data_IF_128947241499
#
_entry.id   IF_128947241499
#
_cell.length_a   1.000
_cell.length_b   1.000
_cell.length_c   1.000
_cell.angle_alpha   90.00
_cell.angle_beta   90.00
_cell.angle_gamma   90.00
#
_symmetry.space_group_name_H-M   'P 1'
#
loop_
_entity.id
_entity.type
_entity.pdbx_description
1 polymer ?
#
# COMPACT_ATOMS: atom_id res chain seq x y z
N UNK A 1 -6.01 4.72 26.40
CA UNK A 1 -5.33 3.91 27.62
C UNK A 1 -5.66 2.88 28.26
N UNK A 2 -5.67 1.08 27.24
CA UNK A 2 -6.44 0.55 27.86
C UNK A 2 -5.72 0.35 29.28
N UNK A 3 -6.14 -0.31 30.77
CA UNK A 3 -5.85 -0.59 31.61
C UNK A 3 -5.31 -1.91 32.05
N UNK A 4 -4.18 -1.95 32.39
CA UNK A 4 -3.27 -3.59 32.89
C UNK A 4 -4.39 -4.73 33.34
N UNK A 5 -5.34 -4.28 34.00
CA UNK A 5 -6.69 -5.23 34.52
C UNK A 5 -7.53 -5.40 33.66
N UNK A 6 -7.74 -4.66 32.67
CA UNK A 6 -8.56 -5.16 31.57
C UNK A 6 -8.05 -6.18 30.76
N UNK A 7 -7.03 -5.79 30.34
CA UNK A 7 -5.68 -6.75 29.43
C UNK A 7 -5.79 -7.86 30.19
N UNK A 8 -5.48 -7.78 31.46
CA UNK A 8 -5.58 -9.51 31.87
C UNK A 8 -6.69 -9.97 31.89
N UNK A 9 -7.77 -9.24 32.15
CA UNK A 9 -9.08 -9.67 32.31
C UNK A 9 -9.75 -10.62 31.03
N UNK A 10 -9.49 -9.61 30.28
CA UNK A 10 -10.10 -10.28 28.69
C UNK A 10 -8.60 -11.77 28.48
N UNK A 11 -7.66 -11.34 28.18
CA UNK A 11 -6.70 -12.65 27.95
C UNK A 11 -6.49 -13.61 28.62
N UNK A 12 -7.03 -13.73 30.01
CA UNK A 12 -7.26 -15.15 30.90
C UNK A 12 -8.09 -16.11 30.61
N UNK A 13 -9.00 -15.34 29.35
CA UNK A 13 -10.46 -15.93 29.75
C UNK A 13 -9.73 -17.24 28.35
N UNK A 14 -10.46 -18.37 29.18
CA UNK A 14 -10.37 -19.15 28.18
C UNK A 14 -10.94 -19.82 26.59
N UNK A 15 -12.28 -19.33 26.94
CA UNK A 15 -12.89 -19.04 25.68
C UNK A 15 -12.10 -17.90 24.45
N UNK A 16 -11.56 -17.20 24.58
CA UNK A 16 -10.74 -16.32 24.03
C UNK A 16 -9.25 -16.79 23.73
N UNK A 17 -9.04 -17.34 24.78
CA UNK A 17 -7.56 -17.91 24.74
C UNK A 17 -7.90 -18.99 23.01
N UNK A 18 -8.55 -19.72 23.40
CA UNK A 18 -8.78 -21.01 22.65
C UNK A 18 -9.24 -20.26 20.65
N UNK A 19 -9.93 -19.47 20.70
CA UNK A 19 -9.92 -18.60 19.53
C UNK A 19 -8.69 -18.16 18.70
N UNK A 20 -7.90 -17.21 19.69
CA UNK A 20 -6.59 -16.67 19.36
C UNK A 20 -5.78 -17.74 19.05
N UNK A 21 -5.58 -19.04 19.63
CA UNK A 21 -4.54 -19.98 19.54
C UNK A 21 -4.78 -20.69 18.10
N UNK A 22 -6.20 -20.90 17.51
CA UNK A 22 -6.67 -20.96 16.22
C UNK A 22 -5.75 -20.31 14.79
N UNK A 23 -6.41 -18.93 15.66
CA UNK A 23 -5.37 -18.00 14.65
C UNK A 23 -4.41 -17.85 14.36
N UNK A 24 -3.36 -18.52 15.71
CA UNK A 24 -1.80 -18.72 16.00
C UNK A 24 -1.59 -19.65 15.05
N UNK A 25 -2.28 -20.82 14.62
CA UNK A 25 -1.88 -21.98 13.64
C UNK A 25 -0.99 -21.62 12.96
N UNK A 26 0.58 -22.66 12.71
CA UNK A 26 1.15 -21.92 11.87
C UNK A 26 1.51 -21.06 10.84
N UNK A 27 1.04 -19.59 12.14
CA UNK A 27 1.43 -18.19 11.80
C UNK A 27 2.75 -18.08 12.66
N UNK A 28 3.35 -17.19 12.20
CA UNK A 28 4.18 -15.85 13.00
C UNK A 28 3.97 -14.96 13.45
N UNK A 29 3.57 -15.15 14.54
CA UNK A 29 3.23 -14.43 15.58
C UNK A 29 3.74 -12.51 15.64
N UNK A 30 3.33 -11.46 15.76
CA UNK A 30 4.04 -10.55 16.38
C UNK A 30 2.67 -9.35 17.57
N UNK A 31 3.96 -9.61 19.06
CA UNK A 31 3.50 -9.25 20.24
C UNK A 31 3.07 -7.23 19.75
N UNK A 32 2.48 -6.21 20.70
CA UNK A 32 2.22 -5.43 20.30
C UNK A 32 2.38 -5.03 22.52
N UNK A 33 3.33 -4.47 22.36
CA UNK A 33 3.14 -3.77 23.66
C UNK A 33 3.44 -2.21 24.19
N UNK A 34 1.97 -2.08 23.66
CA UNK A 34 1.58 -0.52 23.61
C UNK A 34 2.51 0.17 22.85
N UNK A 35 2.61 1.75 23.26
CA UNK A 35 3.49 2.41 22.82
C UNK A 35 5.20 2.14 22.76
N UNK A 36 5.13 0.73 23.95
CA UNK A 36 6.94 0.40 23.14
C UNK A 36 7.34 -0.48 21.85
N UNK A 37 5.81 -0.46 21.41
CA UNK A 37 6.04 -1.08 20.11
C UNK A 37 5.92 -2.75 19.69
N UNK A 38 6.32 -3.23 19.07
CA UNK A 38 6.11 -4.75 18.69
C UNK A 38 7.28 -5.03 19.30
N UNK A 39 7.08 -6.57 19.78
CA UNK A 39 7.56 -7.93 20.02
C UNK A 39 8.53 -7.95 18.73
N UNK A 40 9.99 -8.75 19.54
CA UNK A 40 11.06 -9.56 18.65
C UNK A 40 10.12 -10.39 17.70
N UNK A 41 10.25 -11.01 16.54
CA UNK A 41 9.93 -11.53 15.63
C UNK A 41 11.05 -12.08 15.16
N UNK A 42 10.94 -13.77 14.58
CA UNK A 42 9.81 -14.13 15.18
C UNK A 42 9.38 -14.71 16.34
N UNK A 43 8.29 -15.18 16.28
CA UNK A 43 7.55 -15.21 17.45
C UNK A 43 6.32 -16.90 17.44
N UNK A 44 5.82 -17.14 18.22
CA UNK A 44 4.71 -18.49 18.19
C UNK A 44 3.71 -18.00 19.64
N UNK A 45 2.66 -18.73 19.33
CA UNK A 45 1.61 -18.70 20.50
C UNK A 45 1.15 -20.13 20.43
N UNK A 46 1.27 -21.53 21.85
CA UNK A 46 1.65 -22.58 21.73
C UNK A 46 -0.03 -22.57 22.38
N UNK A 47 0.20 -22.03 24.04
CA UNK A 47 -0.15 -22.47 24.78
C UNK A 47 -1.35 -21.17 24.99
N UNK A 48 -2.29 -21.32 25.65
CA UNK A 48 -3.32 -20.24 26.54
C UNK A 48 -2.74 -19.46 27.04
N UNK A 49 -1.98 -19.65 27.76
CA UNK A 49 -0.94 -19.66 28.73
C UNK A 49 0.03 -18.31 28.59
N UNK A 50 0.80 -18.33 27.63
CA UNK A 50 1.47 -17.70 26.63
C UNK A 50 0.80 -16.56 26.20
N UNK A 51 -0.23 -16.29 26.20
CA UNK A 51 -1.26 -14.76 25.95
C UNK A 51 -1.53 -14.00 27.22
N UNK A 52 -1.56 -14.86 28.67
CA UNK A 52 -1.90 -14.39 29.62
C UNK A 52 -0.26 -13.88 29.92
N UNK A 53 0.84 -14.29 30.17
CA UNK A 53 1.72 -14.03 30.17
C UNK A 53 2.43 -12.68 29.47
N UNK A 54 2.39 -12.69 28.27
CA UNK A 54 2.66 -11.68 27.35
C UNK A 54 1.72 -10.27 28.01
N UNK A 55 0.07 -10.81 28.34
CA UNK A 55 -0.61 -9.42 28.69
C UNK A 55 -0.09 -9.30 30.39
N UNK A 56 0.39 -10.03 31.04
CA UNK A 56 1.83 -9.44 32.20
C UNK A 56 2.29 -8.70 32.01
N UNK A 57 3.22 -9.48 30.99
CA UNK A 57 4.09 -8.48 30.55
C UNK A 57 3.80 -7.19 29.73
N UNK A 58 2.27 -6.50 29.95
CA UNK A 58 1.84 -5.42 29.14
C UNK A 58 1.62 -5.37 27.37
N UNK A 59 1.30 -6.80 27.07
CA UNK A 59 0.61 -6.83 25.91
C UNK A 59 -0.25 -6.49 25.17
N UNK A 60 -0.82 -5.68 24.53
CA UNK A 60 -2.49 -5.09 24.18
C UNK A 60 -2.56 -5.54 23.06
N UNK A 61 -1.79 -5.93 22.15
CA UNK A 61 -2.14 -6.96 20.74
C UNK A 61 -1.71 -7.64 20.15
N UNK A 62 -2.14 -8.44 19.57
CA UNK A 62 -1.72 -9.40 18.86
C UNK A 62 -1.99 -9.88 17.54
N UNK A 63 -0.71 -10.09 16.27
CA UNK A 63 -1.21 -10.18 14.96
C UNK A 63 -0.49 -11.45 14.92
N UNK A 64 -0.71 -11.76 13.36
CA UNK A 64 -0.43 -12.89 13.21
C UNK A 64 -0.52 -12.71 11.68
N UNK A 65 0.75 -13.46 11.02
CA UNK A 65 0.85 -12.93 8.93
C UNK A 65 -0.07 -13.66 8.42
N UNK A 66 -0.27 -13.57 7.35
CA UNK A 66 -1.33 -14.01 6.50
C UNK A 66 -1.05 -15.41 5.73
N UNK A 67 0.39 -15.47 5.55
CA UNK A 67 1.60 -16.66 5.36
C UNK A 67 1.43 -17.79 6.87
N UNK A 68 1.59 -18.92 6.17
CA UNK A 68 1.46 -19.85 6.78
C UNK A 68 3.05 -20.37 7.13
N UNK A 69 3.43 -21.31 7.77
CA UNK A 69 4.78 -21.52 7.66
C UNK A 69 4.99 -22.51 8.68
N UNK A 70 5.91 -23.71 8.07
CA UNK A 70 6.71 -24.66 8.59
C UNK A 70 7.88 -24.30 9.21
N UNK A 71 8.16 -24.31 10.86
CA UNK A 71 8.77 -24.17 11.50
C UNK A 71 9.26 -22.34 11.27
N UNK A 72 8.04 -22.37 12.12
CA UNK A 72 8.39 -20.56 11.77
C UNK A 72 9.50 -19.82 13.13
N UNK A 73 10.02 -20.40 13.58
CA UNK A 73 11.37 -20.35 13.98
C UNK A 73 12.36 -19.81 13.35
N UNK A 74 12.03 -20.64 12.20
CA UNK A 74 13.63 -20.18 11.03
C UNK A 74 13.51 -19.35 10.62
N UNK A 75 12.42 -18.79 10.44
CA UNK A 75 12.00 -17.40 9.45
C UNK A 75 13.26 -16.62 9.60
N UNK A 76 13.39 -15.28 8.91
CA UNK A 76 14.67 -14.39 9.14
C UNK A 76 14.40 -12.96 8.47
N UNK A 77 14.54 -12.22 8.56
CA UNK A 77 14.54 -10.83 7.23
C UNK A 77 15.48 -10.54 6.25
N UNK A 78 16.57 -11.81 6.31
CA UNK A 78 17.54 -11.55 5.17
C UNK A 78 17.22 -12.24 4.46
N UNK A 79 16.67 -13.82 4.84
CA UNK A 79 16.14 -14.89 4.04
C UNK A 79 15.70 -14.01 2.36
N UNK A 80 16.40 -14.85 1.57
CA UNK A 80 15.77 -14.82 0.02
C UNK A 80 14.71 -15.07 -0.23
N UNK A 81 13.65 -15.01 -1.19
CA UNK A 81 12.20 -15.23 -1.46
C UNK A 81 12.37 -16.44 -1.68
N UNK A 82 13.05 -17.20 -2.39
CA UNK A 82 13.09 -18.85 -2.04
C UNK A 82 13.32 -19.12 -1.37
N UNK A 83 14.31 -18.95 -0.17
CA UNK A 83 13.87 -19.53 1.20
C UNK A 83 13.23 -19.62 2.52
N UNK A 84 12.29 -18.37 2.05
CA UNK A 84 11.47 -17.93 2.77
C UNK A 84 9.80 -18.94 1.79
N UNK A 85 9.74 -19.31 0.37
CA UNK A 85 8.97 -20.28 -0.06
C UNK A 85 9.07 -21.57 0.42
N UNK A 86 10.64 -21.84 0.62
CA UNK A 86 10.46 -23.49 1.32
C UNK A 86 10.04 -23.35 2.41
N UNK A 87 9.70 -22.44 3.18
CA UNK A 87 9.19 -22.55 4.60
C UNK A 87 7.75 -22.17 4.40
N UNK A 88 7.10 -21.63 3.57
CA UNK A 88 5.44 -21.62 3.43
C UNK A 88 5.11 -23.00 3.40
N UNK A 89 4.03 -22.74 3.59
CA UNK A 89 2.86 -24.22 3.65
C UNK A 89 1.66 -23.62 3.03
N UNK A 90 1.37 -22.22 3.21
CA UNK A 90 0.26 -21.72 2.30
C UNK A 90 0.15 -19.80 2.75
N UNK A 91 -1.09 -19.61 2.70
CA UNK A 91 -1.70 -17.98 2.91
C UNK A 91 -2.97 -17.83 2.55
N UNK A 92 -3.21 -17.32 3.91
CA UNK A 92 -4.80 -16.66 3.81
C UNK A 92 -4.81 -15.50 2.58
N UNK A 93 -6.15 -15.05 1.78
CA UNK A 93 -6.02 -13.95 1.57
C UNK A 93 -7.16 -12.82 2.90
N UNK A 94 -6.31 -11.78 3.36
CA UNK A 94 -7.08 -11.07 4.11
C UNK A 94 -6.84 -9.83 3.33
N UNK A 95 -8.00 -9.27 2.85
CA UNK A 95 -8.54 -7.58 2.50
C UNK A 95 -8.99 -6.86 4.11
N UNK A 96 -8.13 -6.56 4.19
CA UNK A 96 -8.02 -5.23 5.00
C UNK A 96 -9.00 -3.86 4.63
N UNK A 97 -10.23 -3.59 5.02
CA UNK A 97 -10.99 -2.55 4.42
C UNK A 97 -10.97 -1.82 5.77
N UNK A 98 -10.59 -0.64 5.18
CA UNK A 98 -10.94 0.46 6.05
C UNK A 98 -10.84 1.98 5.55
N UNK A 99 -12.02 2.91 6.15
CA UNK A 99 -12.72 3.95 5.85
C UNK A 99 -12.47 4.73 6.48
N UNK A 100 -12.90 6.13 6.59
CA UNK A 100 -12.56 7.72 8.16
C UNK A 100 -13.56 7.09 8.98
N UNK A 101 -15.17 6.62 8.14
CA UNK A 101 -16.14 6.28 8.70
C UNK A 101 -16.60 5.08 8.52
N UNK A 102 -16.81 4.51 9.55
CA UNK A 102 -17.29 3.04 9.89
C UNK A 102 -18.42 2.64 8.87
N UNK A 103 -19.57 3.52 8.92
CA UNK A 103 -20.96 3.00 7.99
C UNK A 103 -20.34 3.04 6.74
N UNK A 104 -19.28 3.80 6.09
CA UNK A 104 -18.58 3.29 4.87
C UNK A 104 -17.90 2.00 4.59
N UNK A 105 -16.86 1.79 5.74
CA UNK A 105 -16.24 0.96 5.90
C UNK A 105 -17.52 -0.38 5.89
N UNK A 106 -18.67 -0.43 6.78
CA UNK A 106 -19.60 -1.31 6.72
C UNK A 106 -20.20 -2.01 5.41
N UNK A 107 -20.11 -0.53 4.22
CA UNK A 107 -20.80 -0.76 3.06
C UNK A 107 -19.84 -1.40 2.24
N UNK A 108 -18.39 -1.27 2.12
CA UNK A 108 -17.37 -1.40 1.32
C UNK A 108 -16.68 -2.66 1.46
N UNK A 109 -17.11 -3.39 3.02
CA UNK A 109 -17.33 -4.38 3.60
C UNK A 109 -18.39 -6.10 2.91
N UNK A 110 -19.64 -4.75 2.66
CA UNK A 110 -20.60 -5.56 2.18
C UNK A 110 -20.71 -5.74 0.81
N UNK A 111 -20.44 -4.72 0.23
CA UNK A 111 -19.82 -5.29 -1.29
C UNK A 111 -18.80 -6.03 -1.59
N UNK A 112 -17.81 -5.90 -0.63
CA UNK A 112 -16.56 -7.01 -1.30
C UNK A 112 -17.12 -8.27 -0.72
N UNK A 113 -18.01 -8.42 0.38
CA UNK A 113 -18.79 -9.61 0.30
C UNK A 113 -19.08 -10.54 -0.79
N UNK A 114 -20.14 -9.59 -1.27
CA UNK A 114 -20.66 -9.83 -2.55
C UNK A 114 -20.05 -10.21 -3.58
N UNK A 115 -18.74 -9.21 -3.87
CA UNK A 115 -17.85 -9.64 -5.27
C UNK A 115 -17.05 -10.78 -4.97
N UNK A 116 -16.93 -11.52 -3.87
CA UNK A 116 -16.52 -12.73 -2.90
C UNK A 116 -17.33 -13.56 -3.78
N UNK A 117 -19.01 -13.51 -2.72
CA UNK A 117 -19.80 -14.48 -3.67
C UNK A 117 -19.88 -14.85 -5.06
N UNK A 118 -20.10 -13.58 -5.88
CA UNK A 118 -20.35 -13.80 -7.14
C UNK A 118 -18.96 -14.32 -8.22
N UNK A 119 -17.49 -14.58 -7.09
CA UNK A 119 -16.36 -15.03 -7.69
C UNK A 119 -16.71 -16.42 -7.56
N UNK A 120 -18.02 -17.23 -6.60
CA UNK A 120 -18.24 -18.25 -6.09
C UNK A 120 -17.49 -18.81 -4.85
N UNK A 121 -16.95 -17.50 -3.99
CA UNK A 121 -16.12 -18.40 -3.03
C UNK A 121 -17.59 -18.52 -2.15
N UNK A 122 -17.47 -19.58 -1.10
CA UNK A 122 -18.22 -19.75 -0.12
C UNK A 122 -17.77 -19.95 1.38
N UNK A 123 -16.62 -19.86 1.36
CA UNK A 123 -16.11 -20.40 2.94
C UNK A 123 -15.30 -18.17 3.41
N UNK A 124 -16.51 -17.03 2.90
CA UNK A 124 -15.94 -15.71 3.24
C UNK A 124 -16.44 -15.42 4.82
N UNK A 125 -14.97 -15.23 5.39
CA UNK A 125 -15.16 -14.85 7.15
C UNK A 125 -14.90 -12.92 7.10
N UNK A 126 -15.60 -12.78 8.14
CA UNK A 126 -15.43 -11.26 8.24
C UNK A 126 -15.17 -10.89 9.65
N UNK A 127 -14.39 -9.61 10.31
CA UNK A 127 -14.14 -9.69 11.58
C UNK A 127 -13.77 -7.88 11.59
N UNK A 128 -14.27 -7.46 12.41
CA UNK A 128 -13.86 -5.94 12.80
C UNK A 128 -12.73 -6.00 13.81
N UNK A 129 -12.06 -5.04 12.59
CA UNK A 129 -10.85 -4.55 12.98
C UNK A 129 -9.97 -4.18 14.29
N UNK A 130 -10.73 -3.97 14.81
CA UNK A 130 -11.15 -3.26 16.09
C UNK A 130 -11.12 -1.30 16.61
N UNK A 131 -11.21 -0.65 14.94
CA UNK A 131 -11.70 0.36 14.90
C UNK A 131 -12.60 1.27 13.98
N UNK A 132 -12.08 0.96 12.99
CA UNK A 132 -13.32 1.51 11.67
C UNK A 132 -13.62 0.52 10.47
N UNK A 133 -12.82 -0.33 10.58
CA UNK A 133 -12.73 -1.14 9.72
C UNK A 133 -12.65 -2.31 9.21
N UNK A 134 -12.81 -3.62 8.54
CA UNK A 134 -13.23 -4.67 8.78
C UNK A 134 -11.85 -5.42 7.95
N UNK A 135 -11.54 -6.74 8.49
CA UNK A 135 -10.81 -7.85 7.81
C UNK A 135 -11.42 -8.63 6.98
N UNK A 136 -11.59 -8.85 5.89
CA UNK A 136 -12.77 -10.01 4.90
C UNK A 136 -11.76 -10.90 4.89
N UNK A 137 -11.47 -12.43 5.22
CA UNK A 137 -10.71 -13.55 5.25
C UNK A 137 -11.31 -14.94 4.47
N UNK A 138 -10.61 -15.20 3.35
CA UNK A 138 -10.93 -16.55 2.66
C UNK A 138 -9.38 -17.38 2.91
N UNK A 139 -10.09 -18.35 3.44
CA UNK A 139 -9.13 -19.40 3.82
C UNK A 139 -8.03 -19.79 2.68
N UNK A 140 -6.85 -20.61 2.65
CA UNK A 140 -5.57 -21.02 1.95
C UNK A 140 -6.38 -22.19 1.22
N UNK A 141 -6.83 -23.14 2.31
CA UNK A 141 -7.85 -24.45 1.67
C UNK A 141 -9.35 -24.68 0.60
N UNK A 142 -9.68 -22.84 0.43
CA UNK A 142 -10.74 -22.62 -0.41
C UNK A 142 -10.05 -22.82 -1.68
N UNK A 143 -8.91 -22.54 -2.03
CA UNK A 143 -8.04 -22.44 -3.06
C UNK A 143 -8.01 -23.09 -3.67
N UNK A 144 -7.60 -22.87 -5.74
CA UNK A 144 -7.69 -23.88 -6.09
C UNK A 144 -5.70 -24.43 -5.75
N UNK A 145 -5.27 -25.99 -6.24
CA UNK A 145 -4.39 -26.35 -6.01
C UNK A 145 -3.57 -25.07 -6.95
N UNK A 146 -3.28 -24.77 -8.00
CA UNK A 146 -2.66 -23.98 -9.26
C UNK A 146 -3.38 -22.94 -10.09
N UNK A 147 -2.88 -21.96 -10.09
CA UNK A 147 -3.19 -21.03 -11.05
C UNK A 147 -2.32 -20.67 -12.54
N UNK A 148 -2.24 -20.71 -13.64
CA UNK A 148 -1.36 -20.63 -14.81
C UNK A 148 -0.45 -21.95 -14.57
N UNK A 149 -0.25 -22.39 -13.87
CA UNK A 149 0.46 -23.89 -13.60
C UNK A 149 1.46 -23.78 -12.57
N UNK A 150 1.46 -22.82 -11.78
CA UNK A 150 2.14 -22.86 -10.55
C UNK A 150 1.49 -22.72 -9.00
N UNK A 151 1.91 -23.39 -8.69
CA UNK A 151 1.01 -23.66 -6.94
C UNK A 151 0.98 -22.47 -6.25
N UNK A 152 -0.05 -22.63 -5.57
CA UNK A 152 -0.37 -21.10 -4.92
C UNK A 152 0.01 -20.68 -4.07
N UNK A 153 0.88 -21.34 -2.70
CA UNK A 153 1.84 -21.60 -2.12
C UNK A 153 2.41 -20.47 -1.99
N UNK A 154 3.76 -20.59 -3.91
CA UNK A 154 4.45 -19.77 -4.14
C UNK A 154 3.95 -18.19 -4.52
N UNK A 155 2.74 -18.39 -4.82
CA UNK A 155 2.33 -17.09 -5.28
C UNK A 155 2.20 -15.54 -4.18
N UNK A 156 2.09 -15.75 -3.30
CA UNK A 156 2.26 -14.77 -1.98
C UNK A 156 3.40 -13.77 -2.45
N UNK A 157 3.21 -12.38 -2.11
CA UNK A 157 2.39 -11.69 -2.32
C UNK A 157 1.10 -11.53 -3.13
N UNK A 158 1.95 -11.89 -4.57
CA UNK A 158 1.37 -11.49 -5.53
C UNK A 158 -0.14 -11.92 -6.14
N UNK A 159 -0.19 -12.67 -6.07
CA UNK A 159 -1.48 -13.41 -5.87
C UNK A 159 -3.16 -12.59 -5.24
N UNK A 160 -2.29 -12.54 -3.46
CA UNK A 160 -3.42 -11.36 -2.71
C UNK A 160 -3.31 -10.24 -3.69
N UNK A 161 -2.15 -9.61 -3.95
CA UNK A 161 -2.24 -8.25 -4.42
C UNK A 161 -3.18 -8.07 -5.56
N UNK A 162 -3.38 -9.10 -7.05
CA UNK A 162 -3.96 -9.00 -8.08
C UNK A 162 -5.55 -9.49 -7.60
N UNK A 163 -6.23 -9.97 -6.43
CA UNK A 163 -7.45 -10.53 -5.96
C UNK A 163 -7.56 -8.87 -5.28
N UNK A 164 -6.90 -8.27 -4.71
CA UNK A 164 -7.15 -7.20 -4.13
C UNK A 164 -7.44 -5.99 -5.07
N UNK A 165 -6.99 -5.85 -5.97
CA UNK A 165 -6.60 -4.78 -7.08
C UNK A 165 -8.15 -4.95 -7.64
N UNK A 166 -8.42 -6.53 -8.29
CA UNK A 166 -10.15 -7.07 -8.60
C UNK A 166 -11.00 -6.65 -7.55
N UNK A 167 -10.81 -7.21 -6.94
CA UNK A 167 -11.75 -6.86 -6.24
C UNK A 167 -12.15 -5.56 -5.98
N UNK A 168 -11.13 -4.12 -5.51
CA UNK A 168 -11.76 -3.29 -5.19
C UNK A 168 -12.05 -2.22 -6.62
N UNK A 169 -11.54 -2.85 -7.85
CA UNK A 169 -12.56 -2.28 -9.10
C UNK A 169 -13.47 -2.65 -9.10
N UNK A 170 -14.32 -3.86 -8.72
CA UNK A 170 -15.52 -4.49 -8.82
C UNK A 170 -16.53 -3.44 -7.96
N UNK A 171 -15.67 -3.32 -6.81
CA UNK A 171 -16.61 -2.37 -5.83
C UNK A 171 -16.53 -1.08 -5.93
N UNK A 172 -15.90 -0.46 -7.01
CA UNK A 172 -15.10 1.16 -6.63
C UNK A 172 -16.49 2.10 -6.92
N UNK A 173 -17.56 1.28 -7.70
CA UNK A 173 -18.73 2.25 -8.36
C UNK A 173 -19.48 2.06 -7.52
N UNK A 174 -20.24 0.65 -7.33
CA UNK A 174 -21.19 0.72 -6.45
C UNK A 174 -21.05 1.05 -4.93
N UNK A 175 -19.69 1.20 -4.20
CA UNK A 175 -20.13 1.57 -3.16
C UNK A 175 -19.78 3.20 -3.57
N UNK A 176 -19.51 3.94 -4.20
CA UNK A 176 -19.86 5.31 -4.64
C UNK A 176 -21.49 6.09 -4.70
N UNK A 177 -21.71 4.80 -5.36
CA UNK A 177 -23.45 5.26 -5.38
C UNK A 177 -23.80 5.07 -4.32
N UNK A 178 -23.67 3.77 -3.42
CA UNK A 178 -24.29 3.74 -2.22
C UNK A 178 -24.14 4.62 -1.23
N UNK A 179 -22.70 5.14 -0.92
CA UNK A 179 -22.30 6.73 -0.01
C UNK A 179 -23.45 7.38 -0.47
N UNK A 180 -23.21 7.97 -1.95
CA UNK A 180 -24.17 8.95 -2.14
C UNK A 180 -25.40 8.76 -1.75
N UNK A 181 -26.12 7.71 -1.73
CA UNK A 181 -27.50 7.17 -1.77
C UNK A 181 -27.65 7.40 0.04
N UNK A 182 -27.02 7.13 0.53
CA UNK A 182 -26.81 6.80 2.02
C UNK A 182 -26.84 8.38 2.68
N UNK A 183 -26.32 9.40 2.08
CA UNK A 183 -25.68 10.72 2.97
C UNK A 183 -27.16 11.47 2.03
N UNK A 184 -27.74 11.27 1.04
CA UNK A 184 -29.20 11.99 0.57
C UNK A 184 -28.23 12.45 -0.99
N UNK A 185 -26.98 12.10 -1.38
CA UNK A 185 -26.32 13.18 -2.17
C UNK A 185 -25.83 14.59 -2.15
N UNK A 186 -25.64 14.53 -0.54
CA UNK A 186 -24.77 15.45 0.39
C UNK A 186 -23.47 15.83 0.27
N UNK A 187 -22.60 16.27 -0.82
CA UNK A 187 -21.00 16.24 -1.11
C UNK A 187 -20.77 16.46 0.22
N UNK A 188 -21.45 17.46 1.04
CA UNK A 188 -20.56 18.33 1.67
C UNK A 188 -20.40 17.42 3.15
N UNK A 189 -21.60 16.62 3.72
CA UNK A 189 -21.04 15.99 4.73
C UNK A 189 -20.20 15.10 4.46
N UNK A 190 -20.02 14.06 2.90
CA UNK A 190 -19.25 13.67 2.73
C UNK A 190 -17.51 13.87 2.80
N UNK A 191 -17.36 14.74 2.73
CA UNK A 191 -16.18 16.07 2.69
C UNK A 191 -16.06 15.93 4.39
N UNK A 192 -17.08 16.30 4.92
CA UNK A 192 -16.89 16.59 6.46
C UNK A 192 -16.27 15.00 7.11
N UNK A 193 -16.80 13.89 6.84
CA UNK A 193 -16.72 12.70 7.52
C UNK A 193 -15.19 12.29 6.77
N UNK A 194 -14.77 12.49 5.40
CA UNK A 194 -13.46 11.87 4.90
C UNK A 194 -12.24 12.39 5.37
N UNK A 195 -12.45 14.03 5.42
CA UNK A 195 -11.48 14.58 5.32
C UNK A 195 -10.45 15.16 4.20
N UNK A 196 -10.96 14.45 2.96
CA UNK A 196 -10.78 14.97 1.74
C UNK A 196 -11.09 15.82 1.12
N UNK A 197 -10.23 16.47 0.10
CA UNK A 197 -10.36 17.78 -0.51
C UNK A 197 -10.83 17.46 -1.47
N UNK A 198 -12.07 18.92 -1.69
CA UNK A 198 -13.07 18.76 -2.65
C UNK A 198 -12.63 18.19 -4.08
N UNK A 199 -11.29 19.15 -4.95
CA UNK A 199 -11.15 18.53 -5.79
C UNK A 199 -10.67 16.69 -5.55
N UNK A 200 -10.61 15.77 -5.19
CA UNK A 200 -10.39 14.47 -4.87
C UNK A 200 -11.43 13.70 -5.07
N UNK A 201 -12.65 14.32 -4.67
CA UNK A 201 -13.89 13.69 -4.23
C UNK A 201 -15.02 13.24 -5.31
N UNK A 202 -14.90 14.16 -6.38
CA UNK A 202 -15.23 14.27 -7.53
C UNK A 202 -14.69 13.86 -8.65
N UNK A 203 -15.36 12.88 -9.56
CA UNK A 203 -14.79 13.38 -11.16
C UNK A 203 -16.36 13.19 -11.88
N UNK A 204 -16.19 13.15 -13.76
CA UNK A 204 -17.56 13.85 -14.27
C UNK A 204 -17.15 12.35 -15.07
N UNK A 205 -18.20 11.75 -15.63
CA UNK A 205 -18.26 10.75 -16.74
C UNK A 205 -19.03 11.38 -17.90
N UNK A 206 -18.66 11.49 -19.22
CA UNK A 206 -19.68 12.03 -19.92
C UNK A 206 -20.28 10.57 -20.34
N UNK A 207 -21.53 10.97 -20.29
CA UNK A 207 -22.36 10.14 -21.13
C UNK A 207 -22.32 9.76 -22.88
N UNK A 208 -22.69 8.70 -23.64
CA UNK A 208 -22.63 8.70 -25.20
C UNK A 208 -23.82 9.61 -25.51
N UNK A 209 -24.78 9.80 -24.73
CA UNK A 209 -26.10 10.90 -25.16
C UNK A 209 -25.92 12.68 -24.61
N UNK A 210 -24.29 13.28 -24.04
CA UNK A 210 -24.25 14.67 -24.07
C UNK A 210 -24.50 14.95 -22.55
N UNK A 211 -24.57 13.70 -21.36
CA UNK A 211 -24.98 14.71 -20.16
C UNK A 211 -23.77 14.28 -19.49
N UNK A 212 -23.24 15.08 -18.41
CA UNK A 212 -22.16 15.12 -17.58
C UNK A 212 -22.85 14.31 -16.62
N UNK A 213 -22.42 13.29 -15.86
CA UNK A 213 -22.83 12.77 -14.51
C UNK A 213 -21.83 12.63 -13.52
N UNK A 214 -22.04 13.02 -12.36
CA UNK A 214 -20.99 13.42 -11.08
C UNK A 214 -21.06 11.69 -10.52
N UNK A 215 -20.08 11.59 -10.36
CA UNK A 215 -19.55 10.40 -9.42
C UNK A 215 -18.40 10.47 -8.38
N UNK A 216 -18.71 9.85 -7.32
CA UNK A 216 -17.73 9.93 -6.20
C UNK A 216 -16.80 8.86 -6.04
N UNK A 217 -15.65 9.44 -6.03
CA UNK A 217 -14.12 9.22 -6.42
C UNK A 217 -13.68 8.42 -4.94
N UNK A 218 -14.23 7.10 -4.43
CA UNK A 218 -14.16 6.35 -3.56
C UNK A 218 -12.76 6.23 -3.13
N UNK A 219 -11.96 6.21 -4.32
CA UNK A 219 -10.49 6.01 -3.81
C UNK A 219 -9.77 6.69 -3.10
N UNK A 220 -10.21 7.75 -2.80
CA UNK A 220 -9.13 9.11 -2.22
C UNK A 220 -9.63 8.60 -0.28
N UNK A 221 -10.48 8.17 -0.61
CA UNK A 221 -11.33 7.90 1.35
C UNK A 221 -11.11 6.52 1.26
N UNK A 222 -11.42 5.24 0.80
CA UNK A 222 -11.46 4.00 0.99
C UNK A 222 -9.67 3.25 0.53
N UNK A 223 -9.31 3.02 1.54
CA UNK A 223 -8.63 1.92 1.78
C UNK A 223 -8.72 0.39 1.37
N UNK A 224 -8.57 0.22 0.78
CA UNK A 224 -8.20 -1.57 0.36
C UNK A 224 -6.93 -1.44 0.32
N UNK A 225 -6.08 -2.40 1.15
CA UNK A 225 -5.23 -2.04 1.58
C UNK A 225 -3.99 -2.69 0.32
N UNK A 226 -3.91 -2.84 -1.19
CA UNK A 226 -2.96 -3.71 -1.49
C UNK A 226 -1.98 -3.42 -1.81
N UNK A 227 -1.04 -2.28 -1.19
CA UNK A 227 0.13 -2.11 -1.15
C UNK A 227 1.13 -2.43 0.11
N UNK A 228 0.42 -2.71 1.39
CA UNK A 228 0.64 -3.47 2.21
C UNK A 228 0.90 -5.04 2.44
N UNK A 229 -0.17 -5.59 1.85
CA UNK A 229 -0.06 -7.21 0.99
C UNK A 229 1.29 -7.15 0.66
N UNK A 230 2.76 -7.71 1.53
CA UNK A 230 3.73 -8.01 1.13
C UNK A 230 4.23 -9.09 2.26
N UNK A 231 5.53 -9.39 2.01
CA UNK A 231 5.97 -11.12 2.80
C UNK A 231 5.91 -10.38 3.72
N UNK A 232 5.41 -11.70 4.99
CA UNK A 232 5.02 -11.15 6.28
C UNK A 232 4.93 -10.01 6.33
N UNK A 233 3.95 -9.72 6.01
CA UNK A 233 2.51 -8.86 6.16
C UNK A 233 1.44 -9.36 7.49
N UNK A 234 1.21 -8.90 8.85
CA UNK A 234 0.74 -8.73 9.96
C UNK A 234 -1.18 -8.55 10.01
N UNK A 235 -1.43 -9.06 10.25
CA UNK A 235 -3.18 -8.59 10.39
C UNK A 235 -3.35 -9.10 11.96
N UNK A 236 -4.11 -8.07 12.43
CA UNK A 236 -4.79 -8.24 14.32
C UNK A 236 -5.79 -9.09 14.22
N UNK A 237 -5.15 -10.19 15.23
CA UNK A 237 -5.61 -11.18 15.43
C UNK A 237 -7.13 -10.76 15.66
N UNK A 238 -8.22 -12.07 15.74
CA UNK A 238 -9.55 -11.66 16.56
C UNK A 238 -9.28 -12.07 17.87
N UNK A 239 -10.40 -11.59 18.88
CA UNK A 239 -10.26 -10.81 20.22
C UNK A 239 -8.85 -10.01 20.31
N UNK A 240 -8.35 -9.79 19.83
CA UNK A 240 -7.21 -8.50 20.28
C UNK A 240 -7.59 -7.07 20.10
N UNK A 241 -6.77 -6.68 21.47
CA UNK A 241 -7.82 -5.46 21.36
C UNK A 241 -6.62 -4.48 20.36
N UNK A 242 -7.54 -3.23 20.23
CA UNK A 242 -6.65 -2.49 19.55
C UNK A 242 -6.39 -0.95 20.66
N UNK A 243 -5.03 -0.58 20.06
CA UNK A 243 -4.49 0.84 21.44
C UNK A 243 -5.09 1.83 20.98
N UNK A 244 -5.70 1.97 19.91
CA UNK A 244 -6.05 3.63 19.69
C UNK A 244 -7.68 3.73 19.96
N UNK A 245 -8.23 2.55 20.05
CA UNK A 245 -10.02 3.00 20.10
C UNK A 245 -10.23 2.00 21.24
N UNK A 246 -9.60 1.14 22.55
CA UNK A 246 -10.05 0.24 23.06
C UNK A 246 -10.90 -0.50 22.83
N UNK A 247 -11.18 -0.80 21.75
CA UNK A 247 -12.60 -1.61 21.23
C UNK A 247 -11.14 -3.39 21.23
N UNK A 248 -12.04 -4.31 20.84
CA UNK A 248 -11.40 -5.54 20.35
C UNK A 248 -12.00 -5.81 19.25
N UNK A 249 -10.91 -6.54 18.49
CA UNK A 249 -11.41 -7.49 16.95
C UNK A 249 -12.55 -8.45 17.26
N UNK A 250 -13.45 -8.63 16.96
CA UNK A 250 -13.96 -9.62 16.09
C UNK A 250 -14.53 -9.85 15.56
N UNK A 251 -15.29 -11.37 15.51
CA UNK A 251 -15.85 -12.44 14.14
C UNK A 251 -17.31 -11.51 13.93
N UNK A 252 -17.60 -11.36 12.79
CA UNK A 252 -18.50 -11.16 12.37
C UNK A 252 -19.28 -11.63 11.26
N UNK A 253 -20.52 -12.25 11.44
CA UNK A 253 -21.29 -12.91 10.64
C UNK A 253 -21.22 -11.85 9.11
N UNK A 254 -20.43 -12.68 8.20
CA UNK A 254 -20.54 -12.09 6.64
C UNK A 254 -21.51 -11.60 6.49
N UNK A 255 -23.03 -12.13 6.54
CA UNK A 255 -24.46 -12.08 6.17
C UNK A 255 -24.89 -10.48 7.30
N UNK A 256 -24.07 -10.38 8.45
CA UNK A 256 -25.00 -9.29 9.03
C UNK A 256 -24.04 -8.32 9.61
N UNK A 257 -23.08 -8.03 8.58
CA UNK A 257 -21.54 -7.10 8.59
C UNK A 257 -22.26 -5.31 8.36
N UNK A 258 -23.70 -5.45 7.97
CA UNK A 258 -24.27 -3.95 8.04
C UNK A 258 -25.17 -3.45 9.39
N UNK A 259 -25.01 -5.00 10.56
CA UNK A 259 -25.49 -4.50 11.34
C UNK A 259 -25.01 -4.42 12.90
N UNK A 260 -23.42 -4.79 12.31
CA UNK A 260 -22.73 -4.51 13.41
C UNK A 260 -22.21 -3.08 13.87
N UNK A 261 -22.31 -3.08 15.39
CA UNK A 261 -22.11 -1.89 15.86
C UNK A 261 -20.98 -2.08 17.06
N UNK A 262 -20.40 -0.52 17.31
CA UNK A 262 -18.79 -0.90 18.06
C UNK A 262 -19.13 -1.43 19.78
N UNK A 263 -20.55 -1.40 20.24
CA UNK A 263 -21.13 -1.84 21.66
C UNK A 263 -20.79 -3.23 21.28
N UNK A 264 -20.27 -4.47 20.30
CA UNK A 264 -20.81 -5.72 20.30
C UNK A 264 -18.78 -5.99 20.42
N UNK A 265 -17.97 -5.18 20.46
CA UNK A 265 -16.52 -4.84 20.51
C UNK A 265 -15.93 -4.11 21.40
N UNK A 266 -17.34 -3.87 22.60
CA UNK A 266 -16.53 -3.45 23.83
C UNK A 266 -16.10 -4.64 24.77
N UNK A 267 -15.11 -4.01 25.94
CA UNK A 267 -14.94 -5.36 26.97
C UNK A 267 -16.00 -5.12 28.00
N UNK A 268 -16.70 -6.14 28.59
CA UNK A 268 -16.29 -7.70 28.37
C UNK A 268 -16.91 -8.21 26.69
N UNK A 269 -16.62 -8.82 26.27
CA UNK A 269 -17.09 -9.25 25.00
C UNK A 269 -17.24 -10.38 24.79
N UNK A 270 -18.41 -10.80 24.03
CA UNK A 270 -19.06 -12.17 24.00
C UNK A 270 -18.18 -12.85 23.13
N UNK A 271 -17.46 -13.85 22.88
CA UNK A 271 -17.32 -14.87 21.89
C UNK A 271 -18.49 -15.02 20.68
N UNK A 272 -18.20 -15.16 19.91
CA UNK A 272 -19.15 -14.64 18.18
C UNK A 272 -19.26 -16.25 17.63
N UNK A 273 -20.35 -17.03 17.61
CA UNK A 273 -20.98 -18.11 17.12
C UNK A 273 -20.10 -18.52 15.79
N UNK A 274 -19.78 -17.01 15.25
CA UNK A 274 -19.13 -16.95 13.42
C UNK A 274 -17.59 -17.39 14.42
N UNK A 275 -16.78 -18.02 13.38
CA UNK A 275 -15.45 -18.30 13.60
C UNK A 275 -14.75 -17.49 11.96
N UNK A 276 -13.73 -16.44 12.15
CA UNK A 276 -12.73 -15.78 11.20
C UNK A 276 -11.56 -17.13 11.00
N UNK A 277 -11.93 -17.65 9.47
CA UNK A 277 -10.83 -17.88 8.34
C UNK A 277 -11.07 -19.93 8.37
N UNK A 278 -12.23 -20.05 8.79
CA UNK A 278 -12.91 -21.41 9.62
C UNK A 278 -12.62 -22.19 8.30
N UNK A 279 -11.63 -22.81 8.30
CA UNK A 279 -11.06 -24.29 7.63
C UNK A 279 -12.19 -25.26 7.15
N UNK A 280 -12.42 -25.61 8.26
CA UNK A 280 -13.73 -26.38 8.75
C UNK A 280 -14.97 -26.36 7.46
N UNK A 281 -15.57 -25.02 6.85
CA UNK A 281 -16.61 -24.39 6.24
C UNK A 281 -16.32 -24.25 4.82
N UNK A 282 -14.38 -24.92 4.38
CA UNK A 282 -13.93 -24.83 3.06
C UNK A 282 -14.17 -25.98 2.10
N UNK A 283 -14.78 -25.44 0.76
CA UNK A 283 -14.77 -26.56 0.00
C UNK A 283 -13.44 -26.25 -0.92
N UNK A 284 -12.83 -27.34 -1.17
CA UNK A 284 -11.44 -26.91 -1.70
C UNK A 284 -11.59 -26.62 -3.74
N UNK A 285 -10.97 -25.85 -4.13
CA UNK A 285 -10.78 -25.22 -5.20
C UNK A 285 -12.14 -24.32 -5.66
N UNK A 286 -12.95 -23.88 -4.26
CA UNK A 286 -14.19 -22.70 -4.57
C UNK A 286 -13.68 -21.67 -4.88
N UNK A 287 -12.94 -21.23 -4.63
CA UNK A 287 -12.02 -19.73 -5.44
C UNK A 287 -11.74 -19.67 -6.03
N UNK A 288 -11.15 -21.02 -7.45
CA UNK A 288 -11.13 -20.92 -8.82
C UNK A 288 -11.46 -19.75 -9.65
N UNK A 289 -13.43 -19.52 -9.14
CA UNK A 289 -13.22 -18.23 -10.51
C UNK A 289 -12.57 -17.18 -9.72
N UNK A 290 -12.61 -16.21 -8.67
CA UNK A 290 -11.54 -15.48 -8.32
C UNK A 290 -10.72 -15.70 -8.93
N UNK A 291 -9.35 -16.18 -8.70
CA UNK A 291 -8.12 -16.46 -9.15
C UNK A 291 -8.36 -16.18 -10.45
N UNK A 292 -9.11 -16.97 -11.38
CA UNK A 292 -8.70 -16.89 -13.16
C UNK A 292 -9.99 -15.27 -13.22
N UNK A 293 -10.41 -14.74 -12.96
CA UNK A 293 -10.95 -13.49 -12.90
C UNK A 293 -9.90 -12.29 -12.23
N UNK A 294 -9.23 -12.46 -11.71
CA UNK A 294 -8.12 -11.54 -10.95
C UNK A 294 -6.96 -11.34 -11.92
N UNK A 295 -6.53 -12.51 -12.18
CA UNK A 295 -5.09 -13.08 -12.87
C UNK A 295 -5.62 -12.09 -14.58
N UNK A 296 -6.94 -12.83 -15.03
CA UNK A 296 -6.91 -11.83 -16.17
C UNK A 296 -6.92 -10.77 -16.36
N UNK A 297 -7.86 -10.15 -15.18
CA UNK A 297 -7.44 -8.47 -15.13
C UNK A 297 -6.49 -7.46 -14.61
N UNK A 298 -5.74 -8.89 -13.99
CA UNK A 298 -4.21 -8.17 -14.03
C UNK A 298 -3.78 -8.16 -15.19
N UNK A 299 -3.68 -8.78 -16.09
CA UNK A 299 -2.98 -9.31 -17.46
C UNK A 299 -3.10 -7.78 -18.30
N UNK A 300 -4.86 -8.16 -18.19
CA UNK A 300 -5.27 -6.84 -19.05
C UNK A 300 -5.04 -5.28 -18.97
N UNK A 301 -4.77 -5.26 -17.41
CA UNK A 301 -3.95 -3.84 -16.94
C UNK A 301 -2.69 -3.86 -17.10
N UNK A 302 -1.86 -4.84 -17.32
CA UNK A 302 -0.56 -4.66 -17.37
C UNK A 302 -0.16 -4.32 -19.24
N UNK A 303 -1.34 -5.03 -19.97
CA UNK A 303 -1.10 -4.86 -21.64
C UNK A 303 -1.91 -3.30 -21.78
N UNK A 304 -2.74 -2.90 -21.26
CA UNK A 304 -3.14 -1.07 -21.46
C UNK A 304 -1.80 -0.18 -21.06
N UNK A 305 -0.85 -0.68 -19.48
CA UNK A 305 -0.06 -0.47 -19.22
C UNK A 305 1.01 -0.12 -20.34
N UNK A 306 1.54 -0.68 -21.20
CA UNK A 306 2.19 -1.28 -22.28
C UNK A 306 2.01 -0.56 -23.37
N UNK A 307 0.80 -0.89 -23.61
CA UNK A 307 0.51 0.38 -24.75
C UNK A 307 0.43 1.89 -24.42
N UNK A 308 -0.10 2.44 -23.26
CA UNK A 308 0.47 3.76 -23.03
C UNK A 308 1.84 3.67 -23.07
N UNK A 309 1.82 5.20 -24.52
CA UNK A 309 3.30 5.67 -24.74
C UNK A 309 3.75 6.47 -23.62
N UNK A 310 4.87 4.92 -23.48
CA UNK A 310 6.24 5.69 -22.43
C UNK A 310 6.64 7.07 -23.20
N UNK A 311 6.15 8.28 -22.09
CA UNK A 311 6.90 9.19 -22.81
C UNK A 311 8.29 9.04 -22.63
N UNK A 312 9.08 8.91 -24.13
CA UNK A 312 10.62 9.23 -23.76
C UNK A 312 10.72 10.62 -23.27
N UNK A 313 11.36 10.76 -22.09
CA UNK A 313 12.30 11.92 -21.72
C UNK A 313 13.52 11.73 -22.81
N UNK A 314 13.47 12.58 -23.52
CA UNK A 314 15.18 12.73 -24.25
C UNK A 314 15.67 13.57 -23.05
N UNK A 315 16.83 12.83 -22.85
CA UNK A 315 17.67 13.80 -21.87
C UNK A 315 18.65 14.68 -22.88
N UNK A 316 18.94 15.42 -22.17
CA UNK A 316 19.16 16.44 -23.10
C UNK A 316 20.90 16.35 -23.25
N UNK A 317 21.33 16.60 -24.76
CA UNK A 317 22.30 16.39 -25.55
C UNK A 317 23.81 17.13 -24.51
N UNK A 318 23.06 18.40 -24.43
CA UNK A 318 24.08 19.15 -23.22
C UNK A 318 23.65 19.25 -22.05
N UNK A 319 24.72 18.66 -21.07
CA UNK A 319 24.63 18.83 -19.77
C UNK A 319 24.06 19.94 -19.40
N UNK A 320 23.01 20.17 -18.58
CA UNK A 320 22.23 21.52 -18.04
C UNK A 320 23.25 22.05 -16.48
N UNK A 321 23.37 23.20 -16.85
CA UNK A 321 24.28 24.51 -15.66
C UNK A 321 23.72 24.02 -14.52
N UNK A 322 24.12 23.85 -13.41
CA UNK A 322 24.10 23.95 -12.19
C UNK A 322 23.04 25.40 -11.94
N UNK A 323 23.15 27.10 -12.54
CA UNK A 323 22.42 27.86 -12.16
C UNK A 323 20.52 27.79 -12.79
N UNK A 324 20.23 26.75 -13.33
CA UNK A 324 19.23 26.16 -13.64
C UNK A 324 18.52 25.03 -12.89
N UNK A 325 19.42 24.59 -11.66
CA UNK A 325 18.91 23.54 -10.96
C UNK A 325 17.68 24.16 -10.00
N UNK A 326 16.83 23.30 -9.55
CA UNK A 326 15.43 23.67 -8.99
C UNK A 326 15.96 24.30 -7.35
N UNK A 327 15.27 24.57 -6.80
CA UNK A 327 15.80 25.13 -5.24
C UNK A 327 16.79 23.56 -4.36
N UNK A 328 15.64 22.87 -4.53
CA UNK A 328 15.98 21.73 -3.52
C UNK A 328 17.10 21.54 -4.28
N UNK A 329 17.71 21.26 -5.34
CA UNK A 329 19.04 20.67 -5.41
C UNK A 329 19.98 21.74 -5.13
N UNK A 330 19.87 22.87 -5.35
CA UNK A 330 20.79 23.85 -5.06
C UNK A 330 21.27 24.04 -3.31
N UNK A 331 20.04 24.21 -3.10
CA UNK A 331 20.35 24.09 -1.70
C UNK A 331 21.27 22.66 -1.25
N UNK A 332 20.60 21.37 -1.14
CA UNK A 332 21.05 20.53 -1.19
C UNK A 332 22.81 20.05 -1.29
N UNK A 333 23.32 20.79 -2.12
CA UNK A 333 24.39 20.97 -2.93
C UNK A 333 25.33 21.70 -2.06
N UNK A 334 24.80 22.22 -1.15
CA UNK A 334 25.34 23.54 0.16
C UNK A 334 26.08 22.45 1.26
N UNK A 335 25.46 21.38 1.28
CA UNK A 335 25.95 20.49 2.24
C UNK A 335 24.90 20.13 3.30
N UNK A 336 24.63 18.88 3.95
CA UNK A 336 23.94 18.41 4.77
C UNK A 336 23.91 17.45 5.95
N UNK A 337 23.45 18.55 7.02
CA UNK A 337 23.33 17.85 8.56
C UNK A 337 23.17 16.41 8.46
N UNK A 338 21.71 16.14 7.61
CA UNK A 338 21.17 14.70 8.26
C UNK A 338 20.55 14.60 6.52
N UNK A 339 19.97 12.72 5.78
CA UNK A 339 19.49 12.75 4.98
C UNK A 339 20.55 12.74 3.72
N UNK A 340 21.41 13.17 3.65
CA UNK A 340 23.07 12.82 2.60
C UNK A 340 22.53 11.44 1.77
N UNK A 341 21.87 9.81 1.88
CA UNK A 341 22.15 8.82 1.11
C UNK A 341 20.63 9.29 0.49
N UNK A 342 19.69 9.75 1.35
CA UNK A 342 18.74 10.23 0.03
C UNK A 342 18.95 11.32 -0.54
N UNK A 343 19.67 12.29 -0.34
CA UNK A 343 20.48 13.36 -1.33
C UNK A 343 20.93 13.08 -2.60
N UNK A 344 22.01 12.03 -2.03
CA UNK A 344 23.00 11.59 -2.88
C UNK A 344 22.03 10.34 -4.20
N UNK A 345 21.05 10.07 -3.87
CA UNK A 345 19.92 8.91 -4.52
C UNK A 345 19.33 10.16 -5.83
N UNK A 346 18.64 10.94 -4.77
CA UNK A 346 18.29 12.20 -5.76
C UNK A 346 18.81 12.64 -6.63
N UNK A 347 20.19 13.26 -6.61
CA UNK A 347 21.39 13.82 -6.92
C UNK A 347 21.81 13.36 -8.45
N UNK A 348 21.61 12.00 -8.06
CA UNK A 348 22.41 11.25 -9.07
C UNK A 348 21.57 10.77 -10.15
N UNK A 349 20.35 9.98 -9.99
CA UNK A 349 18.88 10.27 -10.81
C UNK A 349 18.56 12.19 -11.70
N UNK A 350 18.57 12.67 -10.83
CA UNK A 350 18.54 14.22 -11.27
C UNK A 350 19.57 14.27 -12.50
N UNK A 351 20.72 14.12 -12.22
CA UNK A 351 22.12 14.70 -13.15
C UNK A 351 22.15 13.86 -13.89
N UNK A 352 21.89 12.88 -14.64
CA UNK A 352 21.76 11.57 -15.50
C UNK A 352 20.96 12.26 -16.59
N UNK A 353 19.39 12.56 -15.60
CA UNK A 353 18.40 13.22 -16.67
C UNK A 353 18.76 14.50 -16.88
N UNK A 354 19.40 14.96 -16.86
CA UNK A 354 19.70 16.09 -17.32
C UNK A 354 21.27 16.39 -18.13
N UNK A 355 21.45 15.21 -18.48
CA UNK A 355 22.20 15.21 -19.52
C UNK A 355 23.82 15.31 -19.18
N UNK A 356 24.24 15.23 -17.54
CA UNK A 356 25.73 14.96 -16.83
C UNK A 356 25.88 14.01 -17.32
N UNK A 357 27.52 13.70 -17.68
CA UNK A 357 28.30 12.32 -18.03
C UNK A 357 28.89 11.97 -16.29
N UNK A 358 29.02 10.62 -16.45
CA UNK A 358 29.04 10.00 -15.20
C UNK A 358 30.30 10.16 -14.54
N UNK A 359 31.21 10.79 -15.18
CA UNK A 359 32.27 11.33 -14.57
C UNK A 359 32.29 12.73 -13.92
N UNK A 360 31.90 13.62 -14.50
CA UNK A 360 31.03 15.37 -14.23
C UNK A 360 30.13 14.95 -12.49
N UNK A 361 29.21 13.39 -12.93
CA UNK A 361 28.54 13.15 -11.37
C UNK A 361 29.59 12.88 -10.82
N UNK A 362 30.52 11.68 -10.75
CA UNK A 362 31.22 11.06 -9.51
C UNK A 362 32.14 12.61 -9.10
N UNK A 363 32.65 13.40 -9.57
CA UNK A 363 33.45 14.63 -9.44
C UNK A 363 32.68 15.23 -8.39
N UNK A 364 31.40 16.04 -8.92
CA UNK A 364 30.60 16.62 -7.98
C UNK A 364 30.07 15.89 -6.66
N UNK A 365 29.78 14.64 -7.04
CA UNK A 365 29.59 14.32 -6.01
C UNK A 365 30.85 14.02 -4.64
N UNK A 366 31.84 14.09 -5.34
CA UNK A 366 33.37 13.92 -4.14
C UNK A 366 33.06 15.42 -3.72
N UNK A 367 33.00 16.53 -4.44
CA UNK A 367 33.62 17.93 -3.95
C UNK A 367 32.04 17.95 -3.17
N UNK A 368 30.90 17.58 -3.30
CA UNK A 368 29.83 17.87 -2.39
C UNK A 368 29.79 17.11 -1.55
N UNK A 369 30.70 16.14 -1.21
CA UNK A 369 30.67 15.31 0.30
C UNK A 369 31.62 16.04 1.12
N UNK A 370 32.69 16.74 0.69
CA UNK A 370 33.18 17.85 1.65
C UNK A 370 32.77 18.51 2.15
N UNK A 371 31.31 19.23 1.72
CA UNK A 371 30.97 20.01 2.17
C UNK A 371 30.29 19.84 3.45
N UNK A 372 29.63 18.51 3.31
CA UNK A 372 28.31 17.78 4.36
C UNK A 372 29.26 17.69 6.01
N UNK A 373 28.49 17.44 6.81
CA UNK A 373 28.83 17.88 8.27
C UNK A 373 29.34 16.43 8.52
N UNK A 374 29.21 15.59 8.09
CA UNK A 374 29.71 14.44 8.21
C UNK A 374 29.76 13.36 6.46
N UNK A 375 30.89 13.17 5.86
CA UNK A 375 31.03 12.40 4.56
C UNK A 375 30.75 11.16 4.77
N UNK A 376 29.87 10.77 3.72
CA UNK A 376 29.56 9.52 3.23
C UNK A 376 30.92 8.93 3.05
N UNK A 377 31.23 7.64 3.24
CA UNK A 377 32.36 6.95 2.62
C UNK A 377 32.25 6.99 1.36
N UNK A 378 33.56 7.56 0.69
CA UNK A 378 33.89 7.45 -0.68
C UNK A 378 33.54 6.10 -1.98
N UNK A 379 33.38 4.89 -1.12
CA UNK A 379 32.78 3.39 -2.23
C UNK A 379 31.49 3.73 -1.94
N UNK A 380 30.80 4.67 -1.09
CA UNK A 380 29.30 4.32 -1.50
C UNK A 380 28.85 5.27 -2.55
N UNK A 381 29.18 6.70 -2.54
CA UNK A 381 29.46 7.00 -3.50
C UNK A 381 29.74 6.80 -5.16
N UNK A 382 30.95 6.07 -5.26
CA UNK A 382 31.39 5.72 -6.37
C UNK A 382 30.48 4.01 -6.90
N UNK A 383 30.09 3.79 -5.61
CA UNK A 383 29.64 2.22 -6.13
C UNK A 383 27.98 2.45 -6.56
N UNK A 384 27.65 3.54 -5.99
CA UNK A 384 26.16 4.00 -6.40
C UNK A 384 26.07 4.86 -8.25
N UNK A 385 27.42 5.52 -8.24
CA UNK A 385 27.68 5.67 -9.49
C UNK A 385 28.02 4.67 -10.74
N UNK A 386 28.67 3.85 -10.26
CA UNK A 386 28.19 2.63 -11.03
C UNK A 386 27.09 1.76 -11.38
N UNK A 387 26.70 1.39 -10.15
CA UNK A 387 24.96 0.85 -10.39
C UNK A 387 24.42 1.65 -11.13
N UNK A 388 24.15 2.73 -11.66
CA UNK A 388 23.39 3.44 -12.33
C UNK A 388 23.84 3.54 -13.77
N UNK A 389 25.42 3.77 -13.98
CA UNK A 389 26.31 2.96 -15.03
C UNK A 389 25.61 1.86 -15.43
N UNK A 390 24.95 0.70 -14.92
CA UNK A 390 24.93 -0.35 -15.32
C UNK A 390 23.61 -0.94 -15.92
N UNK A 391 22.47 0.15 -15.34
CA UNK A 391 21.27 0.33 -15.67
C UNK A 391 20.70 0.75 -16.96
N UNK A 392 20.25 -0.23 -18.14
CA UNK A 392 19.85 0.15 -19.13
C UNK A 392 18.55 1.23 -19.05
N UNK A 393 17.92 1.61 -18.10
CA UNK A 393 17.01 2.56 -18.07
C UNK A 393 17.46 3.91 -17.26
N UNK A 394 16.99 4.67 -16.84
CA UNK A 394 17.16 6.15 -16.43
C UNK A 394 16.26 6.33 -16.25
N UNK A 395 16.08 6.32 -14.30
CA UNK A 395 15.16 6.31 -13.64
C UNK A 395 15.35 7.94 -13.17
N UNK A 396 13.42 8.01 -13.47
CA UNK A 396 14.05 9.89 -12.70
C UNK A 396 13.80 10.23 -11.46
N UNK A 397 14.15 11.07 -10.74
CA UNK A 397 14.58 11.12 -9.22
C UNK A 397 13.09 11.21 -8.73
N UNK A 398 12.74 11.14 -7.25
CA UNK A 398 11.15 11.46 -7.05
C UNK A 398 10.71 12.68 -7.29
N UNK A 399 9.46 12.82 -7.06
CA UNK A 399 8.92 14.14 -7.01
C UNK A 399 9.01 15.05 -5.73
N UNK A 400 8.91 16.27 -5.82
CA UNK A 400 9.03 17.03 -4.65
C UNK A 400 8.37 17.40 -3.91
N UNK A 401 7.44 16.64 -4.01
CA UNK A 401 6.21 16.60 -3.04
C UNK A 401 6.51 15.13 -1.99
N UNK A 402 7.20 14.36 -2.34
CA UNK A 402 7.42 12.92 -1.80
C UNK A 402 7.89 13.05 -0.09
N UNK A 403 7.59 13.22 0.70
CA UNK A 403 7.68 13.41 2.20
C UNK A 403 9.21 12.38 2.59
N UNK A 404 8.86 11.62 2.05
CA UNK A 404 10.15 10.59 2.54
C UNK A 404 11.38 10.55 1.74
N UNK A 405 11.56 11.19 0.72
CA UNK A 405 12.84 11.99 -0.22
C UNK A 405 13.34 13.02 0.21
N UNK A 406 12.21 13.82 0.46
CA UNK A 406 12.50 15.46 0.63
C UNK A 406 12.22 16.05 1.31
N UNK A 407 11.66 15.20 2.30
CA UNK A 407 10.95 15.97 4.33
C UNK A 407 12.16 16.36 5.16
N UNK A 408 13.18 16.13 4.87
CA UNK A 408 14.65 16.69 5.38
C UNK A 408 14.82 18.37 4.80
N UNK A 409 14.41 18.69 3.41
CA UNK A 409 14.74 20.00 2.88
C UNK A 409 13.31 21.08 2.61
N UNK A 410 13.04 21.63 3.35
CA UNK A 410 11.66 22.62 3.06
C UNK A 410 12.11 23.58 1.82
N UNK A 411 13.10 23.90 1.20
CA UNK A 411 13.60 24.38 0.07
C UNK A 411 12.33 24.19 -1.31
N UNK A 412 12.16 23.07 -1.13
CA UNK A 412 11.36 23.16 -2.81
C UNK A 412 10.02 23.72 -2.52
N UNK A 413 9.25 23.87 -1.77
CA UNK A 413 8.42 24.36 -1.52
C UNK A 413 7.99 25.65 -1.32
N UNK A 414 8.85 26.56 -1.22
CA UNK A 414 9.29 27.92 -0.92
C UNK A 414 9.21 28.68 -2.59
N UNK A 415 9.68 28.01 -3.62
CA UNK A 415 9.45 28.57 -4.92
C UNK A 415 8.51 28.83 -5.32
N UNK A 416 8.08 30.09 -5.87
CA UNK A 416 6.94 30.41 -6.73
C UNK A 416 6.98 29.85 -8.11
N UNK A 417 8.40 29.22 -8.66
CA UNK A 417 8.20 28.90 -10.12
C UNK A 417 8.22 27.27 -10.04
N UNK A 418 7.52 26.58 -8.59
CA UNK A 418 7.79 25.41 -8.52
C UNK A 418 6.17 25.08 -8.64
N UNK A 419 5.04 26.15 -8.98
CA UNK A 419 3.68 25.61 -9.08
C UNK A 419 3.27 24.99 -10.49
N UNK A 420 2.72 23.50 -9.98
CA UNK A 420 2.26 22.99 -11.43
C UNK A 420 3.47 21.97 -11.53
N UNK A 421 4.82 21.98 -11.39
CA UNK A 421 5.95 20.68 -11.62
C UNK A 421 6.16 19.74 -10.67
N UNK A 422 6.02 18.54 -10.81
CA UNK A 422 5.96 17.85 -9.51
C UNK A 422 7.47 17.44 -9.61
N UNK A 423 8.15 17.04 -10.55
CA UNK A 423 9.71 16.75 -10.55
C UNK A 423 10.63 17.49 -10.88
N UNK A 424 11.65 17.69 -9.91
CA UNK A 424 13.05 18.24 -10.29
C UNK A 424 13.19 18.46 -11.90
N UNK A 425 13.47 17.25 -12.61
CA UNK A 425 14.39 17.29 -13.78
C UNK A 425 13.52 18.42 -14.74
N UNK A 426 11.97 17.67 -14.47
CA UNK A 426 10.77 18.68 -15.67
C UNK A 426 11.13 20.28 -15.69
N UNK A 427 11.58 20.90 -14.04
CA UNK A 427 11.94 22.01 -13.36
C UNK A 427 13.10 22.50 -14.63
N UNK A 428 14.15 22.02 -14.35
CA UNK A 428 15.67 22.19 -14.64
C UNK A 428 15.64 22.42 -16.21
N UNK A 429 14.77 21.25 -16.80
CA UNK A 429 14.50 21.61 -18.45
C UNK A 429 13.51 22.47 -19.04
N UNK A 430 12.63 23.18 -17.83
CA UNK A 430 11.88 24.19 -18.39
C UNK A 430 12.62 25.33 -18.27
N UNK A 431 13.92 25.63 -16.98
CA UNK A 431 14.56 26.91 -16.98
C UNK A 431 15.40 26.74 -18.15
N UNK A 432 15.99 25.87 -18.23
CA UNK A 432 17.53 26.26 -19.55
C UNK A 432 16.40 26.24 -20.68
N UNK A 433 15.25 25.85 -20.96
CA UNK A 433 14.54 26.21 -22.36
C UNK A 433 13.88 27.52 -22.49
N UNK A 434 13.40 27.88 -21.23
CA UNK A 434 13.13 29.71 -20.86
C UNK A 434 14.42 30.58 -21.57
N UNK A 435 15.69 29.99 -20.96
CA UNK A 435 16.82 30.76 -21.11
C UNK A 435 17.41 30.50 -22.48
N UNK A 436 16.62 29.55 -23.34
CA UNK A 436 17.26 29.69 -24.92
C UNK A 436 18.81 28.50 -24.32
N UNK A 437 18.80 27.68 -23.39
CA UNK A 437 19.73 26.59 -23.24
C UNK A 437 19.77 25.82 -23.99
N UNK A 438 20.56 24.91 -24.87
CA UNK A 438 20.64 23.97 -25.78
C UNK A 438 21.24 24.28 -27.16
N UNK A 439 21.75 23.03 -27.96
CA UNK A 439 22.15 23.18 -28.98
C UNK A 439 21.37 23.66 -30.18
N UNK A 440 21.56 24.95 -30.84
CA UNK A 440 21.15 25.68 -32.16
C UNK A 440 20.74 24.14 -33.06
N UNK A 441 19.55 23.88 -32.68
CA UNK A 441 18.80 22.75 -33.83
C UNK A 441 17.56 21.42 -33.26
N UNK A 442 17.65 21.26 -31.91
CA UNK A 442 16.71 20.80 -31.36
C UNK A 442 15.39 21.01 -31.84
N UNK A 443 14.36 20.55 -33.03
CA UNK A 443 13.17 21.30 -33.68
C UNK A 443 12.56 20.78 -32.43
N UNK A 444 11.11 21.80 -32.45
CA UNK A 444 10.10 21.98 -31.68
C UNK A 444 9.18 20.47 -32.07
N UNK A 445 8.98 19.70 -30.78
CA UNK A 445 7.96 18.56 -30.88
C UNK A 445 6.71 19.39 -31.66
N UNK A 446 6.43 18.68 -33.07
CA UNK A 446 4.91 19.20 -33.35
C UNK A 446 4.07 18.83 -32.69
N UNK A 447 3.25 19.55 -32.16
CA UNK A 447 1.99 19.16 -31.23
C UNK A 447 1.39 18.49 -32.30
N UNK A 448 1.31 16.71 -32.41
CA UNK A 448 0.29 16.51 -32.87
C UNK A 448 -1.67 16.56 -32.58
N UNK A 449 -1.95 17.58 -33.61
CA UNK A 449 -3.35 18.15 -33.59
C UNK A 449 -4.20 16.16 -33.48
N UNK A 450 -4.70 16.07 -32.07
CA UNK A 450 -5.72 14.90 -32.75
C UNK A 450 -6.65 14.91 -33.79
N UNK A 451 -6.46 14.58 -35.08
CA UNK A 451 -7.39 14.40 -36.23
C UNK A 451 -8.48 13.21 -35.12
N UNK A 452 -9.41 14.55 -35.40
CA UNK A 452 -11.00 13.94 -35.05
C UNK A 452 -11.03 13.09 -36.29
N UNK A 453 -11.01 11.78 -35.98
CA UNK A 453 -11.77 10.99 -36.97
C UNK A 453 -12.79 11.42 -37.10
N UNK A 454 -13.17 12.13 -38.28
CA UNK A 454 -14.91 12.38 -39.52
C UNK A 454 -14.32 11.07 -40.36
N UNK A 455 -15.25 9.73 -39.73
CA UNK A 455 -15.50 8.77 -40.42
C UNK A 455 -17.27 8.84 -40.51
N UNK A 456 -16.90 9.07 -41.35
CA UNK A 456 -18.60 9.28 -42.43
C UNK A 456 -18.22 7.55 -42.86
N UNK A 457 -19.16 6.72 -42.23
CA UNK A 457 -20.49 6.38 -42.93
C UNK A 457 -21.11 5.03 -42.15
#
# INVERSE_FOLDING_TARGET
MIHLSTLLQHYKRDDIQAEMLLTAKDREIAVKFADRGFGKRPDTLAYGNDILELAKQGATSFHASEERWKNIMRIDTSMRRQELDELRTGWDLILDIDCHFLEYSKMAADLTIKALKYNDVKSISCKFSGNKGFHIGVPFEAFPEKVAGQDLQLLFPEAARKIAMYIREMIKKPLGDKILEYEKHDFARILEKTGVDESKIKYFSSSKTGGQTEHLNVESFLDIDTILISSRHLYRMVYSFNEKSGLISVPVDPAKVLEFSKEQAKHPVKVSAFRFLDASRTVNGEANKLFVQAFDFSARQEEQEEFRPKREFSIPSTAIPEKFFPLCIQTGLKGLKDGRKRFMFILVNFLVNVGWDYEQIEKLLLEWNKKNHEPLRENYLVGHVRYHKTRKEKILPPNCDNEMYYGFFPACKADAGHAGIKNPVQWAKKRARMANFGPEGEEKPKRRRRKKDEDEM
#
